data_IF_003798752999
#
_entry.id   IF_003798752999
#
_cell.length_a   1.000
_cell.length_b   1.000
_cell.length_c   1.000
_cell.angle_alpha   90.00
_cell.angle_beta   90.00
_cell.angle_gamma   90.00
#
_symmetry.space_group_name_H-M   'P 1'
#
loop_
_entity.id
_entity.type
_entity.pdbx_description
1 polymer ?
#
# COMPACT_ATOMS: atom_id res chain seq x y z
N UNK A 1 -17.16 -12.63 -22.88
CA UNK A 1 -16.29 -12.22 -22.16
C UNK A 1 -16.47 -10.92 -21.59
N UNK A 2 -16.69 -10.93 -20.10
CA UNK A 2 -16.68 -9.89 -19.29
C UNK A 2 -15.06 -9.77 -18.61
N UNK A 3 -14.07 -8.93 -18.83
CA UNK A 3 -12.90 -8.52 -18.50
C UNK A 3 -12.97 -8.19 -17.09
N UNK A 4 -13.15 -8.78 -16.09
CA UNK A 4 -12.91 -8.31 -14.42
C UNK A 4 -11.82 -7.29 -14.06
N UNK A 5 -12.34 -6.30 -14.26
CA UNK A 5 -11.27 -4.83 -13.73
C UNK A 5 -10.76 -4.61 -12.68
N UNK A 6 -10.00 -5.89 -12.43
CA UNK A 6 -8.98 -5.57 -11.31
C UNK A 6 -8.43 -4.57 -10.98
N UNK A 7 -8.59 -3.84 -10.60
CA UNK A 7 -7.92 -2.73 -9.95
C UNK A 7 -6.57 -2.37 -9.63
N UNK A 8 -6.26 -3.40 -9.20
CA UNK A 8 -5.18 -2.99 -7.96
C UNK A 8 -3.82 -3.80 -8.50
N UNK A 9 -3.97 -5.17 -9.32
CA UNK A 9 -2.91 -5.91 -9.60
C UNK A 9 -2.43 -6.60 -11.63
N UNK A 10 -2.90 -5.23 -12.01
CA UNK A 10 -2.31 -5.22 -13.79
C UNK A 10 -1.52 -4.68 -13.73
N UNK A 11 -0.35 -5.15 -14.64
CA UNK A 11 0.64 -4.31 -15.38
C UNK A 11 0.51 -2.95 -16.09
N UNK A 12 0.64 -2.13 -15.34
CA UNK A 12 -0.11 -0.75 -15.98
C UNK A 12 1.45 -0.95 -17.15
N UNK A 13 0.57 -0.33 -18.65
CA UNK A 13 1.52 0.51 -19.40
C UNK A 13 2.16 1.06 -19.06
N UNK A 14 3.14 1.28 -20.07
CA UNK A 14 4.46 2.03 -19.93
C UNK A 14 4.18 3.71 -19.35
N UNK A 15 3.23 3.72 -20.39
CA UNK A 15 2.33 5.07 -20.38
C UNK A 15 1.87 5.52 -18.79
N UNK A 16 0.92 4.43 -18.88
CA UNK A 16 0.43 4.66 -17.25
C UNK A 16 1.37 4.68 -16.18
N UNK A 17 2.46 3.70 -16.04
CA UNK A 17 3.71 4.05 -15.47
C UNK A 17 4.02 5.29 -15.33
N UNK A 18 3.98 6.28 -16.64
CA UNK A 18 4.63 7.46 -16.30
C UNK A 18 3.58 8.76 -15.61
N UNK A 19 2.25 8.49 -15.83
CA UNK A 19 1.37 9.30 -15.84
C UNK A 19 1.04 9.18 -14.12
N UNK A 20 1.17 7.73 -13.66
CA UNK A 20 1.26 7.74 -12.04
C UNK A 20 2.17 8.20 -11.57
N UNK A 21 3.57 7.99 -12.14
CA UNK A 21 4.87 8.69 -11.64
C UNK A 21 4.45 10.37 -11.62
N UNK A 22 4.05 11.21 -12.42
CA UNK A 22 3.48 12.24 -12.49
C UNK A 22 2.72 12.62 -11.43
N UNK A 23 1.80 11.18 -11.11
CA UNK A 23 0.65 12.16 -9.85
C UNK A 23 1.31 12.20 -8.40
N UNK A 24 2.68 11.42 -8.48
CA UNK A 24 2.85 11.71 -7.55
C UNK A 24 3.34 12.45 -6.52
N UNK A 25 3.61 13.22 -5.35
CA UNK A 25 4.21 13.96 -4.66
C UNK A 25 5.71 14.20 -5.05
N UNK A 26 6.24 14.84 -4.92
CA UNK A 26 7.68 14.94 -5.09
C UNK A 26 8.33 15.83 -3.92
N UNK A 27 8.21 16.30 -3.19
CA UNK A 27 8.05 17.21 -1.74
C UNK A 27 6.92 16.78 -1.10
N UNK A 28 7.39 17.33 0.49
CA UNK A 28 6.55 17.64 1.67
C UNK A 28 5.13 18.45 1.51
N UNK A 29 5.44 19.72 0.89
CA UNK A 29 4.55 20.08 0.90
C UNK A 29 3.18 19.90 -0.26
N UNK A 30 3.39 19.17 -1.01
CA UNK A 30 2.77 18.41 -1.71
C UNK A 30 1.79 17.29 -1.47
N UNK A 31 2.83 16.48 -0.50
CA UNK A 31 2.23 15.31 0.51
C UNK A 31 0.48 16.05 1.23
N UNK A 32 -0.30 15.82 0.17
CA UNK A 32 -1.60 16.27 1.06
C UNK A 32 -1.85 14.96 2.61
N UNK A 33 -2.28 15.26 3.63
CA UNK A 33 -2.25 14.21 4.35
C UNK A 33 -1.39 13.67 5.49
N UNK A 34 -1.47 12.96 6.44
CA UNK A 34 -0.64 12.42 7.25
C UNK A 34 0.07 13.25 8.03
N UNK A 35 -0.76 14.66 8.31
CA UNK A 35 0.04 15.74 9.04
C UNK A 35 1.34 15.37 10.11
N UNK A 36 0.86 14.78 11.22
CA UNK A 36 1.66 14.35 12.22
C UNK A 36 3.14 14.15 11.53
N UNK A 37 2.88 12.72 10.67
CA UNK A 37 3.45 12.03 10.33
C UNK A 37 4.93 12.91 9.37
N UNK A 38 4.24 13.75 8.85
CA UNK A 38 4.72 14.46 7.43
C UNK A 38 5.97 15.65 8.32
N UNK A 39 5.55 16.27 9.71
CA UNK A 39 5.55 17.24 10.06
C UNK A 39 6.98 16.62 10.99
N UNK A 40 7.02 15.76 11.26
CA UNK A 40 7.71 15.05 12.28
C UNK A 40 9.33 14.70 11.12
N UNK A 41 9.10 14.28 9.57
CA UNK A 41 9.73 13.72 9.11
C UNK A 41 10.81 14.99 8.64
N UNK A 42 9.90 15.76 8.28
CA UNK A 42 10.55 17.39 7.71
C UNK A 42 11.02 17.75 9.22
N UNK A 43 11.48 17.53 10.40
CA UNK A 43 12.04 17.77 11.37
C UNK A 43 13.47 17.25 10.91
N UNK A 44 13.35 15.38 11.30
CA UNK A 44 14.40 14.70 10.55
C UNK A 44 15.02 14.81 9.91
N UNK A 45 14.58 14.88 8.72
CA UNK A 45 15.58 15.44 7.92
C UNK A 45 15.54 16.40 7.75
N UNK A 46 15.30 17.29 8.25
CA UNK A 46 16.03 18.62 8.41
C UNK A 46 17.06 18.80 9.42
N UNK A 47 17.16 18.31 10.36
CA UNK A 47 18.40 17.67 11.38
C UNK A 47 19.30 16.91 10.95
N UNK A 48 19.32 15.75 9.94
CA UNK A 48 20.30 15.14 9.49
C UNK A 48 20.90 16.29 8.77
N UNK A 49 20.33 16.62 7.90
CA UNK A 49 20.97 17.66 6.63
C UNK A 49 22.05 18.41 7.32
N UNK A 50 21.73 19.19 8.57
CA UNK A 50 22.12 20.27 9.06
C UNK A 50 23.31 19.22 9.73
N UNK A 51 23.54 18.36 9.66
CA UNK A 51 24.38 17.53 10.33
C UNK A 51 25.33 17.08 9.24
N UNK A 52 24.93 17.06 8.04
CA UNK A 52 25.76 16.34 6.70
C UNK A 52 26.07 14.78 6.94
N UNK A 53 25.01 14.26 7.86
CA UNK A 53 24.71 12.83 8.17
C UNK A 53 23.44 11.91 7.33
N UNK A 54 23.51 10.27 7.20
CA UNK A 54 22.54 10.27 6.52
C UNK A 54 21.43 9.73 7.53
N UNK A 55 20.47 9.70 7.05
CA UNK A 55 19.05 10.03 7.54
C UNK A 55 18.75 8.57 8.98
N UNK A 56 18.35 8.52 10.00
CA UNK A 56 18.02 7.64 10.69
C UNK A 56 17.13 6.93 9.72
N UNK A 57 17.18 5.10 9.46
CA UNK A 57 16.09 4.18 9.49
C UNK A 57 15.00 4.32 9.44
N UNK A 58 13.86 4.53 8.68
CA UNK A 58 12.95 4.49 8.73
C UNK A 58 12.20 3.46 8.25
N UNK A 59 10.98 2.64 9.12
CA UNK A 59 10.11 2.14 8.98
C UNK A 59 8.73 2.84 8.83
N UNK A 60 8.00 2.72 7.39
CA UNK A 60 6.53 3.43 7.28
C UNK A 60 5.61 1.55 7.15
N UNK A 61 4.45 1.97 7.97
CA UNK A 61 3.65 1.04 7.91
C UNK A 61 2.30 0.75 8.00
N UNK A 62 1.41 0.25 7.49
CA UNK A 62 0.26 1.04 6.83
C UNK A 62 -0.77 0.17 5.73
N UNK A 63 -1.97 0.32 6.29
CA UNK A 63 -2.80 0.03 4.82
C UNK A 63 -2.06 0.17 2.85
N UNK A 64 -2.37 -1.50 1.89
CA UNK A 64 -2.20 -0.46 1.03
C UNK A 64 -2.47 0.58 0.23
N UNK A 65 -1.38 1.18 -0.61
CA UNK A 65 -1.73 2.45 -1.54
C UNK A 65 -1.78 4.05 -0.31
N UNK A 66 -1.57 4.30 0.76
CA UNK A 66 -1.17 5.18 1.38
C UNK A 66 -0.52 5.68 1.20
N UNK A 67 0.61 5.81 0.40
CA UNK A 67 1.77 6.67 -0.44
C UNK A 67 3.20 6.51 0.63
N UNK A 68 3.35 5.07 1.07
CA UNK A 68 4.27 4.54 1.15
C UNK A 68 5.51 4.99 0.74
N UNK A 69 5.56 4.06 -0.42
CA UNK A 69 6.56 4.44 -1.96
C UNK A 69 6.93 5.86 -1.85
N UNK A 70 5.77 6.49 -2.45
CA UNK A 70 5.69 8.32 -2.68
C UNK A 70 6.78 8.72 -1.18
N UNK A 71 6.58 9.06 0.15
CA UNK A 71 6.79 9.43 1.34
C UNK A 71 8.37 8.91 1.54
N UNK A 72 8.80 7.84 0.79
CA UNK A 72 10.07 7.33 0.60
C UNK A 72 10.81 8.35 -0.13
N UNK A 73 10.23 8.78 -1.43
CA UNK A 73 10.60 9.38 -2.60
C UNK A 73 11.28 11.00 -1.95
N UNK A 74 9.79 11.07 -1.81
CA UNK A 74 10.18 12.71 -0.73
C UNK A 74 11.20 12.63 -0.12
N UNK A 75 11.11 11.80 1.10
CA UNK A 75 12.82 11.91 1.88
C UNK A 75 13.98 11.94 1.12
N UNK A 76 13.95 10.64 -0.28
CA UNK A 76 14.99 10.87 -0.82
C UNK A 76 15.38 11.93 -1.35
N UNK A 77 14.33 12.74 -2.10
CA UNK A 77 14.21 14.29 -2.83
C UNK A 77 15.02 15.50 -1.87
N UNK A 78 14.39 15.52 -0.70
CA UNK A 78 14.10 16.24 0.08
C UNK A 78 15.75 16.05 1.18
N UNK A 79 15.93 15.06 1.27
CA UNK A 79 17.74 14.63 1.59
C UNK A 79 18.67 14.77 0.30
N UNK A 80 18.49 15.27 -0.95
CA UNK A 80 19.46 15.66 -2.46
C UNK A 80 19.97 14.45 -2.36
N UNK A 81 19.87 13.05 -1.72
CA UNK A 81 20.62 11.94 -1.92
C UNK A 81 19.48 10.86 -3.24
N UNK A 82 20.31 9.95 -3.58
CA UNK A 82 19.55 8.33 -4.54
C UNK A 82 19.02 7.85 -4.17
N UNK A 83 18.01 7.35 -4.65
CA UNK A 83 17.16 6.00 -4.29
C UNK A 83 17.29 4.54 -4.99
N UNK A 84 17.73 3.43 -4.52
CA UNK A 84 17.24 2.43 -4.66
C UNK A 84 16.25 1.44 -4.32
N UNK A 85 14.88 0.92 -4.91
CA UNK A 85 14.21 0.58 -4.45
C UNK A 85 14.18 -1.42 -5.11
N UNK A 86 13.34 -1.81 -4.08
CA UNK A 86 13.32 -3.29 -4.60
C UNK A 86 12.38 -3.95 -3.07
N UNK A 87 11.87 -5.08 -3.38
CA UNK A 87 10.97 -5.98 -2.58
C UNK A 87 11.72 -6.73 -1.78
N UNK A 88 10.57 -7.18 -0.42
CA UNK A 88 11.42 -8.13 0.67
C UNK A 88 11.70 -9.56 -0.27
N UNK A 89 10.72 -10.14 -1.19
CA UNK A 89 10.33 -11.09 -2.18
C UNK A 89 11.38 -11.20 -3.19
N UNK A 90 11.89 -9.98 -3.53
CA UNK A 90 12.82 -9.89 -4.52
C UNK A 90 14.34 -10.17 -3.95
N UNK A 91 14.28 -9.74 -2.77
CA UNK A 91 15.97 -10.44 -1.98
C UNK A 91 16.27 -11.68 -1.30
N UNK A 92 15.66 -12.89 -2.26
CA UNK A 92 16.17 -13.94 -1.73
C UNK A 92 16.76 -14.69 -1.17
N UNK A 93 18.31 -14.05 -1.37
CA UNK A 93 19.74 -14.81 -1.37
C UNK A 93 20.49 -13.70 -0.58
N UNK A 94 21.12 -13.85 0.22
CA UNK A 94 22.31 -12.66 1.15
C UNK A 94 23.40 -11.94 -0.64
N UNK A 95 23.69 -12.79 -1.12
CA UNK A 95 24.08 -12.07 -2.53
C UNK A 95 23.48 -10.95 -3.65
N UNK A 96 22.20 -10.86 -3.17
CA UNK A 96 21.36 -10.21 -3.79
C UNK A 96 20.97 -8.60 -2.75
N UNK A 97 21.27 -9.10 -1.60
CA UNK A 97 21.52 -7.71 -0.60
C UNK A 97 22.67 -7.06 -0.94
N UNK A 98 23.52 -8.09 -0.90
CA UNK A 98 25.02 -7.59 -1.19
C UNK A 98 25.57 -6.25 -2.22
N UNK A 99 24.92 -6.97 -3.45
CA UNK A 99 24.86 -6.38 -4.53
C UNK A 99 24.36 -4.94 -4.65
N UNK A 100 23.16 -4.53 -3.84
CA UNK A 100 22.56 -4.03 -4.09
C UNK A 100 23.20 -2.83 -2.77
N UNK A 101 23.77 -3.01 -1.50
CA UNK A 101 24.26 -2.03 -0.19
C UNK A 101 25.54 -2.05 -0.90
N UNK A 102 26.37 -2.74 -1.65
CA UNK A 102 27.71 -2.23 -2.35
C UNK A 102 27.75 -1.23 -3.78
N UNK A 103 26.55 -1.08 -3.93
CA UNK A 103 26.22 0.26 -4.98
C UNK A 103 25.39 1.16 -4.34
N UNK A 104 25.39 1.49 -3.31
CA UNK A 104 25.11 2.46 -2.60
C UNK A 104 25.95 3.96 -2.49
N UNK A 105 26.00 4.97 -2.78
CA UNK A 105 26.47 6.00 -2.49
C UNK A 105 26.06 6.38 -1.04
N UNK A 106 26.94 7.71 -0.09
CA UNK A 106 26.83 7.97 0.86
C UNK A 106 25.81 8.87 1.40
N UNK A 107 24.83 8.34 1.49
CA UNK A 107 23.53 9.21 2.17
C UNK A 107 21.96 8.27 1.44
N UNK A 108 22.71 7.41 0.19
CA UNK A 108 21.89 7.05 -0.12
C UNK A 108 20.60 6.63 0.53
N UNK A 109 19.35 6.34 0.16
CA UNK A 109 17.95 5.32 0.57
C UNK A 109 18.04 4.22 -0.43
N UNK A 110 17.71 3.22 0.62
CA UNK A 110 17.66 1.90 0.07
C UNK A 110 16.01 1.48 0.50
N UNK A 111 15.12 1.66 -0.28
CA UNK A 111 13.67 1.45 -0.07
C UNK A 111 13.56 -0.11 -0.25
N UNK A 112 13.09 -0.68 0.67
CA UNK A 112 12.69 -2.46 1.01
C UNK A 112 11.08 -2.26 0.69
N UNK A 113 10.15 -2.60 -0.30
CA UNK A 113 8.68 -2.73 0.29
C UNK A 113 8.39 -4.17 0.71
N UNK A 114 7.34 -4.37 1.38
CA UNK A 114 7.27 -5.67 1.67
C UNK A 114 8.10 -6.14 2.50
N UNK A 115 9.09 -5.23 3.47
CA UNK A 115 10.23 -6.04 4.39
C UNK A 115 9.79 -7.17 5.26
N UNK A 116 8.82 -7.12 5.25
CA UNK A 116 8.34 -8.31 6.53
C UNK A 116 8.53 -9.75 5.57
N UNK A 117 8.20 -9.87 4.37
CA UNK A 117 8.84 -11.12 3.73
C UNK A 117 10.33 -11.48 2.99
N UNK A 118 11.03 -10.57 4.09
CA UNK A 118 12.62 -10.78 3.54
C UNK A 118 12.75 -12.21 4.53
N UNK A 119 13.83 -13.14 4.14
CA UNK A 119 14.21 -14.76 4.14
C UNK A 119 14.44 -14.51 5.40
N UNK A 120 14.05 -15.24 6.49
CA UNK A 120 15.28 -14.70 7.90
C UNK A 120 16.97 -14.22 7.87
N UNK A 121 17.35 -15.76 6.89
CA UNK A 121 18.74 -14.90 6.54
C UNK A 121 19.48 -14.00 6.10
N UNK A 122 18.11 -13.49 5.10
CA UNK A 122 18.77 -11.85 4.56
C UNK A 122 18.69 -11.08 5.62
N UNK A 123 17.27 -11.19 6.36
CA UNK A 123 17.18 -10.25 7.59
C UNK A 123 18.21 -10.34 8.64
N UNK A 124 19.27 -11.38 8.58
CA UNK A 124 20.55 -11.61 9.70
C UNK A 124 21.57 -10.45 9.37
N UNK A 125 21.31 -10.61 7.67
CA UNK A 125 22.69 -9.97 6.97
C UNK A 125 22.39 -8.27 7.10
N UNK A 126 20.75 -8.30 7.08
CA UNK A 126 20.54 -6.56 6.90
C UNK A 126 20.63 -5.81 8.56
N UNK A 127 20.95 -6.63 9.72
CA UNK A 127 21.16 -6.11 10.83
C UNK A 127 22.49 -5.86 10.99
N UNK A 128 23.50 -6.49 10.46
CA UNK A 128 25.18 -6.07 10.22
C UNK A 128 24.92 -4.37 9.73
N UNK A 129 24.16 -4.70 8.32
CA UNK A 129 24.37 -3.49 7.47
C UNK A 129 23.50 -2.22 8.21
N UNK A 130 22.75 -2.11 9.17
CA UNK A 130 22.24 -1.01 9.52
C UNK A 130 22.54 -0.62 10.95
N UNK A 131 23.29 -1.19 11.36
CA UNK A 131 24.27 -0.94 12.85
C UNK A 131 25.58 -0.53 12.28
N UNK A 132 26.27 -1.29 11.91
CA UNK A 132 27.71 -0.91 11.88
C UNK A 132 28.38 -0.60 10.27
N UNK A 133 27.48 -0.67 9.51
CA UNK A 133 27.64 -0.61 7.75
C UNK A 133 28.75 -1.87 7.12
N UNK A 134 28.41 -2.78 7.60
CA UNK A 134 29.46 -3.68 7.14
C UNK A 134 28.64 -4.78 6.76
N UNK A 135 28.90 -6.11 5.97
CA UNK A 135 28.20 -7.14 5.99
C UNK A 135 28.93 -8.34 5.76
N UNK A 136 29.13 -9.53 6.92
CA UNK A 136 30.00 -10.52 6.14
C UNK A 136 29.48 -12.04 5.52
N UNK A 137 29.99 -11.95 4.57
CA UNK A 137 29.40 -12.87 3.33
C UNK A 137 30.08 -14.27 3.37
N UNK A 138 29.56 -15.38 3.59
CA UNK A 138 30.66 -16.22 3.02
C UNK A 138 30.62 -17.00 1.52
N UNK A 139 32.02 -16.74 1.09
CA UNK A 139 32.52 -17.19 0.00
C UNK A 139 32.78 -18.76 -0.13
N UNK A 140 31.91 -19.73 -1.02
CA UNK A 140 32.46 -20.88 -0.84
C UNK A 140 31.24 -22.12 -0.37
N UNK A 141 31.52 -23.01 -0.52
CA UNK A 141 31.14 -24.65 0.17
C UNK A 141 31.88 -25.27 1.02
N UNK A 142 31.82 -25.61 1.83
CA UNK A 142 32.44 -26.71 2.60
C UNK A 142 33.50 -26.27 3.47
N UNK A 143 34.59 -27.10 3.55
CA UNK A 143 36.17 -26.81 4.20
C UNK A 143 36.73 -25.65 4.13
N UNK A 144 36.48 -24.71 2.27
CA UNK A 144 37.09 -23.79 1.64
C UNK A 144 36.08 -22.83 2.06
N UNK A 145 35.37 -22.60 2.46
CA UNK A 145 34.41 -21.74 2.56
C UNK A 145 35.12 -20.30 3.60
N UNK A 146 34.96 -18.95 3.38
CA UNK A 146 35.50 -18.33 4.40
C UNK A 146 34.85 -17.09 3.90
N UNK A 147 34.67 -16.16 4.81
CA UNK A 147 33.84 -15.08 5.54
C UNK A 147 34.78 -13.86 4.67
N UNK A 148 34.03 -13.15 3.97
CA UNK A 148 35.03 -11.86 3.63
C UNK A 148 33.42 -10.31 3.84
N UNK A 149 34.22 -9.63 4.36
CA UNK A 149 33.89 -8.65 5.39
C UNK A 149 33.37 -7.98 4.14
N UNK A 150 32.55 -6.95 4.03
CA UNK A 150 32.20 -6.09 2.82
C UNK A 150 31.91 -4.62 3.88
N UNK A 151 32.37 -3.30 3.73
CA UNK A 151 32.41 -2.03 4.17
C UNK A 151 31.23 -1.46 3.16
N UNK A 152 30.56 -0.94 4.09
CA UNK A 152 29.31 -0.41 3.16
C UNK A 152 29.41 1.09 3.43
N UNK A 153 28.96 2.19 2.54
CA UNK A 153 28.71 3.26 2.82
C UNK A 153 27.60 3.87 3.97
N UNK A 154 27.73 4.57 4.87
CA UNK A 154 26.69 5.04 5.57
C UNK A 154 24.96 5.62 4.82
N UNK A 155 24.15 4.67 4.80
CA UNK A 155 23.07 5.08 3.94
C UNK A 155 21.50 4.80 5.02
N UNK A 156 20.80 4.94 4.51
CA UNK A 156 19.47 5.66 5.10
C UNK A 156 18.18 3.92 4.40
N UNK A 157 18.14 3.30 5.51
CA UNK A 157 16.73 2.00 5.22
C UNK A 157 15.74 2.72 5.42
N UNK A 158 14.80 2.49 4.13
CA UNK A 158 13.12 2.97 4.54
C UNK A 158 12.82 1.77 4.10
N UNK A 159 11.87 0.52 5.07
CA UNK A 159 10.98 -0.68 5.21
C UNK A 159 9.62 0.13 4.71
N UNK A 160 8.89 -0.47 4.07
CA UNK A 160 7.62 -0.56 4.07
C UNK A 160 6.56 -1.74 4.25
N UNK A 161 5.62 -2.04 5.15
CA UNK A 161 4.76 -3.09 5.26
C UNK A 161 3.62 -2.75 5.74
N UNK A 162 2.57 -3.49 5.07
CA UNK A 162 1.37 -3.61 5.43
C UNK A 162 0.85 -4.39 7.13
N UNK A 163 1.72 -4.85 7.48
CA UNK A 163 1.80 -5.66 8.42
C UNK A 163 3.16 -5.48 9.85
N UNK A 164 3.30 -4.27 10.56
CA UNK A 164 4.15 -4.49 11.14
C UNK A 164 4.61 -5.30 12.48
N UNK A 165 3.75 -6.25 12.60
CA UNK A 165 3.49 -7.33 13.17
C UNK A 165 4.05 -8.54 13.19
N UNK A 166 4.44 -8.51 11.97
CA UNK A 166 5.34 -9.30 11.34
C UNK A 166 6.76 -9.29 11.05
N UNK A 167 7.23 -8.05 11.75
CA UNK A 167 8.73 -8.00 11.70
C UNK A 167 9.16 -8.56 13.09
N UNK A 168 10.41 -8.94 13.07
CA UNK A 168 11.02 -9.63 14.15
C UNK A 168 11.26 -8.31 14.99
N UNK A 169 11.25 -8.67 16.04
CA UNK A 169 11.54 -7.47 17.31
C UNK A 169 13.06 -7.19 17.37
N UNK A 170 14.14 -7.94 16.64
CA UNK A 170 15.03 -7.37 16.48
C UNK A 170 15.31 -5.98 15.08
N UNK A 171 14.43 -6.61 14.52
CA UNK A 171 14.78 -5.61 12.93
C UNK A 171 14.25 -4.54 13.41
N UNK A 172 12.96 -4.28 14.04
CA UNK A 172 11.76 -3.78 14.55
C UNK A 172 12.60 -2.54 15.36
N UNK A 173 13.58 -2.91 15.75
CA UNK A 173 14.41 -2.48 17.01
C UNK A 173 15.49 -1.31 16.28
N UNK A 174 15.67 -1.57 15.20
CA UNK A 174 16.89 -0.83 14.37
C UNK A 174 16.15 0.18 13.20
N UNK A 175 14.99 0.11 13.45
CA UNK A 175 14.17 1.73 12.79
C UNK A 175 14.22 2.71 13.80
N UNK A 176 14.95 3.84 13.61
CA UNK A 176 14.96 4.95 14.22
C UNK A 176 13.88 5.47 14.83
N UNK A 177 13.05 5.87 13.17
CA UNK A 177 11.97 6.69 12.88
C UNK A 177 10.62 5.64 12.33
N UNK A 178 9.86 5.28 12.94
CA UNK A 178 8.29 4.50 13.24
C UNK A 178 7.24 5.16 12.77
N UNK A 179 6.42 5.14 11.97
CA UNK A 179 5.50 6.36 10.74
C UNK A 179 4.53 4.91 10.40
N UNK A 180 3.49 5.34 11.07
CA UNK A 180 2.22 4.28 10.75
C UNK A 180 0.68 5.52 10.00
N UNK A 181 1.16 5.02 8.70
CA UNK A 181 0.12 5.50 7.77
C UNK A 181 -1.10 4.98 8.16
N UNK A 182 -2.06 6.17 8.33
CA UNK A 182 -3.45 5.89 8.60
C UNK A 182 -4.02 6.30 6.93
N UNK A 183 -5.73 5.78 7.20
CA UNK A 183 -6.98 6.00 5.71
C UNK A 183 -6.37 7.72 5.82
N UNK A 184 -7.15 8.05 4.83
CA UNK A 184 -7.23 9.88 4.67
C UNK A 184 -8.91 9.64 4.59
N UNK A 185 -9.24 10.78 4.99
CA UNK A 185 -10.62 11.53 5.09
C UNK A 185 -11.17 12.00 3.52
N UNK A 186 -12.21 12.22 3.79
CA UNK A 186 -12.30 12.11 2.24
C UNK A 186 -12.32 13.67 1.83
N UNK A 187 -12.10 14.64 2.48
CA UNK A 187 -12.15 15.99 2.67
C UNK A 187 -10.69 15.93 1.32
N UNK A 188 -9.74 15.68 2.10
CA UNK A 188 -8.52 15.25 1.89
C UNK A 188 -8.04 14.64 0.76
N UNK A 189 -8.77 13.42 0.49
CA UNK A 189 -8.77 12.85 -0.66
C UNK A 189 -9.55 13.57 -2.19
N UNK A 190 -10.37 14.32 -1.67
CA UNK A 190 -10.90 15.38 -2.61
C UNK A 190 -9.85 16.15 -3.22
N UNK A 191 -8.90 16.70 -2.32
CA UNK A 191 -8.10 17.95 -2.62
C UNK A 191 -7.09 17.10 -3.52
N UNK A 192 -6.76 15.92 -3.40
CA UNK A 192 -6.16 15.07 -3.80
C UNK A 192 -6.67 14.50 -5.47
N UNK A 193 -7.65 14.64 -5.50
CA UNK A 193 -8.37 14.22 -6.67
C UNK A 193 -8.29 15.83 -7.97
N UNK A 194 -8.62 16.55 -7.04
CA UNK A 194 -9.10 18.36 -7.83
C UNK A 194 -7.16 18.16 -8.08
N UNK A 195 -6.33 17.77 -7.12
CA UNK A 195 -4.44 18.05 -7.71
C UNK A 195 -4.79 17.26 -9.25
N UNK A 196 -4.81 16.29 -9.00
CA UNK A 196 -4.37 15.32 -9.60
C UNK A 196 -4.80 15.39 -11.00
N UNK A 197 -6.26 15.78 -11.37
CA UNK A 197 -7.24 16.17 -12.52
C UNK A 197 -6.48 17.49 -12.80
N UNK A 198 -5.88 18.15 -12.37
CA UNK A 198 -4.76 19.80 -13.16
C UNK A 198 -3.62 18.94 -13.82
N UNK A 199 -3.21 17.83 -13.06
CA UNK A 199 -2.48 17.21 -13.63
C UNK A 199 -2.05 16.52 -14.83
N UNK A 200 -3.35 15.89 -14.99
CA UNK A 200 -4.23 14.94 -15.97
C UNK A 200 -4.46 16.04 -17.38
N UNK A 201 -4.87 17.47 -16.51
CA UNK A 201 -5.06 18.19 -17.66
C UNK A 201 -7.04 18.18 -18.08
N UNK A 202 -7.67 17.39 -16.97
CA UNK A 202 -9.05 17.26 -17.02
C UNK A 202 -9.66 18.58 -16.07
N UNK A 203 -10.81 18.77 -16.41
CA UNK A 203 -11.69 20.07 -15.85
C UNK A 203 -12.49 19.07 -15.35
N UNK A 204 -12.70 18.54 -14.08
CA UNK A 204 -13.69 18.59 -13.02
C UNK A 204 -14.36 18.89 -12.25
N UNK A 205 -15.95 18.94 -12.01
CA UNK A 205 -16.43 19.94 -10.96
C UNK A 205 -16.07 18.95 -9.53
N UNK A 206 -16.39 20.13 -8.42
CA UNK A 206 -15.72 19.80 -7.06
C UNK A 206 -16.83 19.02 -6.16
N UNK A 207 -18.10 18.64 -6.61
CA UNK A 207 -18.88 17.54 -6.31
C UNK A 207 -19.08 16.18 -7.02
N UNK A 208 -18.31 16.08 -7.92
CA UNK A 208 -17.65 15.27 -8.54
C UNK A 208 -16.53 14.63 -7.82
N UNK A 209 -15.48 15.55 -7.59
CA UNK A 209 -14.17 15.05 -7.14
C UNK A 209 -14.23 14.31 -5.84
N UNK A 210 -15.44 14.98 -5.05
CA UNK A 210 -16.13 14.50 -3.44
C UNK A 210 -16.80 13.16 -3.89
N UNK A 211 -17.73 13.08 -5.14
CA UNK A 211 -17.82 11.31 -4.87
C UNK A 211 -16.69 10.13 -5.17
N UNK A 212 -15.86 10.62 -6.36
CA UNK A 212 -14.68 9.91 -6.48
C UNK A 212 -14.15 9.40 -4.54
N UNK A 213 -13.80 10.71 -4.12
CA UNK A 213 -13.25 10.60 -2.81
C UNK A 213 -13.68 9.79 -1.82
N UNK A 214 -15.16 10.21 -1.72
CA UNK A 214 -15.69 8.86 -0.96
C UNK A 214 -16.01 7.48 -1.35
N UNK A 215 -16.01 7.30 -2.92
CA UNK A 215 -16.00 5.98 -2.93
C UNK A 215 -13.91 5.12 -2.62
N UNK A 216 -13.22 6.07 -2.55
CA UNK A 216 -11.68 5.60 -2.79
C UNK A 216 -11.13 5.19 -1.50
N UNK A 217 -12.44 4.37 -0.46
CA UNK A 217 -11.98 3.64 0.75
C UNK A 217 -10.53 4.44 1.68
N UNK A 218 -10.68 5.62 1.50
CA UNK A 218 -9.95 6.48 2.11
C UNK A 218 -8.38 5.83 1.71
N UNK A 219 -8.09 5.72 0.31
CA UNK A 219 -6.87 5.89 -0.47
C UNK A 219 -6.75 6.53 -1.29
N UNK A 220 -5.27 7.20 -1.23
CA UNK A 220 -4.64 7.95 -2.39
C UNK A 220 -4.94 7.03 -3.80
N UNK A 221 -4.55 6.10 -3.85
CA UNK A 221 -4.12 5.52 -5.03
C UNK A 221 -5.39 4.58 -5.59
N UNK A 222 -6.20 4.35 -4.76
CA UNK A 222 -7.94 4.03 -5.12
C UNK A 222 -8.17 5.37 -6.10
N UNK A 223 -8.10 6.44 -5.37
CA UNK A 223 -8.58 7.89 -5.79
C UNK A 223 -8.18 8.75 -7.37
N UNK A 224 -7.19 8.41 -7.44
CA UNK A 224 -6.44 8.32 -8.57
C UNK A 224 -6.63 7.50 -9.78
N UNK A 225 -6.62 5.74 -9.35
CA UNK A 225 -7.37 5.10 -10.20
C UNK A 225 -8.80 5.56 -11.34
N UNK A 226 -9.96 5.50 -9.81
CA UNK A 226 -11.07 5.83 -10.21
C UNK A 226 -10.87 7.56 -11.22
N UNK A 227 -10.43 8.53 -10.69
CA UNK A 227 -10.02 9.52 -11.45
C UNK A 227 -9.56 9.35 -13.22
N UNK A 228 -8.75 8.19 -12.91
CA UNK A 228 -8.41 8.34 -14.33
C UNK A 228 -9.34 7.49 -15.42
N UNK A 229 -10.64 6.11 -14.70
CA UNK A 229 -11.32 5.65 -15.17
C UNK A 229 -12.37 6.43 -15.42
N UNK A 230 -13.04 7.31 -14.73
CA UNK A 230 -13.48 8.68 -15.13
C UNK A 230 -13.62 9.60 -16.52
N UNK A 231 -12.44 9.54 -16.14
CA UNK A 231 -11.90 10.68 -17.06
C UNK A 231 -11.87 10.12 -18.94
N UNK A 232 -11.91 8.72 -18.49
CA UNK A 232 -11.63 7.80 -19.84
C UNK A 232 -13.41 7.94 -20.14
N UNK A 233 -14.36 7.69 -19.31
CA UNK A 233 -15.62 7.60 -19.15
C UNK A 233 -16.16 9.54 -19.76
N UNK A 234 -15.65 9.99 -19.59
CA UNK A 234 -16.02 12.06 -20.08
C UNK A 234 -15.75 11.89 -20.90
N UNK A 235 -14.51 11.56 -21.92
CA UNK A 235 -13.77 11.24 -23.41
C UNK A 235 -14.67 11.04 -24.12
N UNK A 236 -15.04 9.54 -23.94
CA UNK A 236 -15.65 8.60 -24.92
C UNK A 236 -17.77 9.20 -25.15
N UNK A 237 -18.05 9.17 -23.88
CA UNK A 237 -19.54 9.02 -23.24
C UNK A 237 -19.89 10.75 -22.65
N UNK A 238 -19.11 11.84 -22.43
CA UNK A 238 -19.13 13.00 -21.96
C UNK A 238 -19.32 14.03 -22.82
N UNK A 239 -18.32 15.23 -22.17
CA UNK A 239 -18.19 16.44 -22.91
C UNK A 239 -16.80 16.49 -22.63
N UNK A 240 -16.00 15.71 -22.03
CA UNK A 240 -14.48 16.06 -22.06
C UNK A 240 -14.56 16.24 -20.54
N UNK A 241 -15.11 16.84 -19.84
CA UNK A 241 -15.14 16.83 -18.45
C UNK A 241 -16.03 16.15 -17.77
N UNK A 242 -15.37 16.37 -15.97
CA UNK A 242 -15.94 15.42 -15.26
C UNK A 242 -16.83 16.27 -14.51
N UNK A 243 -18.08 16.00 -14.58
CA UNK A 243 -19.39 16.20 -13.39
C UNK A 243 -19.99 14.88 -13.41
N UNK A 244 -21.03 15.55 -12.00
CA UNK A 244 -21.34 14.67 -11.11
C UNK A 244 -21.99 13.36 -11.86
N UNK A 245 -22.89 13.56 -13.26
CA UNK A 245 -23.75 12.65 -14.16
C UNK A 245 -22.80 11.22 -14.46
N UNK A 246 -21.51 12.33 -14.86
CA UNK A 246 -20.58 10.90 -16.13
C UNK A 246 -20.12 10.10 -14.52
N UNK A 247 -19.62 11.05 -13.27
CA UNK A 247 -18.95 10.12 -12.45
C UNK A 247 -19.70 9.30 -12.03
N UNK A 248 -20.81 9.32 -11.29
CA UNK A 248 -22.08 8.59 -11.08
C UNK A 248 -22.08 7.33 -12.37
N UNK A 249 -22.01 7.44 -13.73
CA UNK A 249 -22.20 6.75 -14.60
C UNK A 249 -21.03 5.78 -14.72
N UNK A 250 -19.94 6.37 -14.50
CA UNK A 250 -18.55 5.76 -14.73
C UNK A 250 -18.29 4.39 -13.29
N UNK A 251 -18.68 5.17 -12.08
CA UNK A 251 -18.65 4.47 -11.19
C UNK A 251 -19.55 3.03 -10.88
N UNK A 252 -20.95 3.57 -11.13
CA UNK A 252 -21.84 2.11 -11.33
C UNK A 252 -21.31 1.25 -12.40
N UNK A 253 -20.55 1.80 -13.85
CA UNK A 253 -20.07 0.92 -14.53
C UNK A 253 -18.93 0.20 -14.25
N UNK A 254 -18.16 0.69 -13.11
CA UNK A 254 -17.11 -0.66 -12.67
C UNK A 254 -17.49 -1.32 -11.17
N UNK A 255 -18.92 -0.83 -11.32
CA UNK A 255 -19.46 -1.66 -10.18
C UNK A 255 -19.20 -1.57 -8.45
N UNK A 256 -18.88 -0.35 -8.51
CA UNK A 256 -18.49 0.57 -7.50
C UNK A 256 -19.76 0.81 -6.80
N UNK A 257 -19.92 0.66 -5.55
CA UNK A 257 -21.15 0.92 -5.16
C UNK A 257 -20.84 2.42 -4.39
N UNK A 258 -22.12 3.10 -3.01
CA UNK A 258 -21.96 4.09 -2.56
C UNK A 258 -20.93 3.81 -0.99
N UNK A 259 -20.74 2.64 -1.13
CA UNK A 259 -19.79 2.09 0.65
C UNK A 259 -18.20 2.36 -0.66
N UNK A 260 -18.00 2.74 -1.62
CA UNK A 260 -17.09 2.44 -2.26
C UNK A 260 -16.38 0.91 -2.23
N UNK A 261 -17.27 0.16 -2.49
CA UNK A 261 -17.17 -1.36 -2.15
C UNK A 261 -17.11 -2.05 -3.84
N UNK A 262 -16.27 -3.13 -4.53
CA UNK A 262 -15.77 -3.46 -5.85
C UNK A 262 -16.77 -4.60 -5.11
N UNK A 263 -17.00 -5.02 -6.80
CA UNK A 263 -17.47 -6.55 -7.26
C UNK A 263 -16.97 -7.48 -6.19
N UNK A 264 -15.63 -7.77 -6.29
CA UNK A 264 -14.68 -8.80 -5.56
C UNK A 264 -15.01 -8.41 -3.72
N UNK A 265 -15.12 -6.99 -3.29
CA UNK A 265 -15.46 -6.82 -2.05
C UNK A 265 -17.23 -7.22 -1.83
N UNK A 266 -18.25 -7.65 -2.27
CA UNK A 266 -19.31 -7.95 -2.64
C UNK A 266 -19.48 -9.08 -2.75
N UNK A 267 -18.64 -9.82 -3.60
CA UNK A 267 -18.64 -11.17 -3.98
C UNK A 267 -17.73 -11.88 -2.70
N UNK A 268 -16.97 -11.49 -1.56
CA UNK A 268 -16.36 -12.08 -0.67
C UNK A 268 -17.27 -12.31 0.68
N UNK A 269 -18.43 -10.48 0.97
CA UNK A 269 -19.49 -10.53 1.63
C UNK A 269 -20.58 -11.44 1.35
N UNK A 270 -21.00 -11.46 0.21
CA UNK A 270 -22.37 -12.58 -0.70
C UNK A 270 -21.56 -13.86 -0.14
N UNK A 271 -20.24 -14.32 -0.47
CA UNK A 271 -20.00 -15.64 -0.26
C UNK A 271 -20.34 -15.89 1.54
N UNK A 272 -19.61 -15.10 1.94
CA UNK A 272 -19.18 -15.38 3.91
C UNK A 272 -20.76 -15.84 3.97
N UNK A 273 -21.81 -14.76 3.47
CA UNK A 273 -23.64 -14.84 4.15
C UNK A 273 -24.06 -16.33 3.57
N UNK A 274 -24.11 -16.31 2.09
CA UNK A 274 -24.82 -17.15 1.43
C UNK A 274 -24.17 -18.62 2.06
N UNK A 275 -23.11 -18.42 1.66
CA UNK A 275 -22.48 -20.05 1.60
C UNK A 275 -21.70 -20.50 2.95
N UNK A 276 -21.60 -19.65 3.80
CA UNK A 276 -21.61 -20.08 5.03
C UNK A 276 -22.32 -19.64 6.45
N UNK A 277 -23.42 -18.91 6.15
CA UNK A 277 -24.52 -18.56 6.78
C UNK A 277 -23.85 -17.16 7.71
N UNK A 278 -23.02 -16.57 7.14
CA UNK A 278 -22.31 -15.75 7.98
C UNK A 278 -20.83 -15.93 8.54
N UNK A 279 -20.42 -17.19 8.38
CA UNK A 279 -18.80 -17.92 8.82
C UNK A 279 -19.27 -18.15 10.67
N UNK A 280 -17.98 -18.71 10.97
CA UNK A 280 -16.84 -18.64 10.98
C UNK A 280 -16.46 -19.38 10.07
N UNK A 281 -15.40 -19.17 8.70
CA UNK A 281 -15.36 -19.45 7.75
C UNK A 281 -13.93 -19.11 7.55
N UNK A 282 -12.56 -20.46 7.12
CA UNK A 282 -11.44 -19.75 7.24
C UNK A 282 -10.85 -19.14 5.48
N UNK A 283 -10.27 -18.44 6.12
CA UNK A 283 -9.43 -17.56 4.73
C UNK A 283 -9.06 -18.80 3.80
N UNK A 284 -8.92 -19.46 3.38
CA UNK A 284 -8.27 -20.25 2.33
C UNK A 284 -9.57 -20.83 1.79
N UNK A 285 -10.53 -20.66 2.38
CA UNK A 285 -11.83 -21.43 2.26
C UNK A 285 -12.40 -20.22 1.48
N UNK A 286 -12.86 -18.97 1.75
CA UNK A 286 -13.00 -18.06 1.17
C UNK A 286 -12.61 -18.08 0.07
N UNK A 287 -10.90 -18.13 -0.09
CA UNK A 287 -10.21 -17.76 -1.39
C UNK A 287 -10.50 -18.17 -2.35
N UNK A 288 -11.12 -19.80 -2.21
CA UNK A 288 -11.24 -21.00 -3.28
C UNK A 288 -12.64 -20.66 -3.87
N UNK A 289 -13.34 -20.26 -2.53
CA UNK A 289 -14.90 -20.26 -2.96
C UNK A 289 -15.31 -18.51 -4.15
N UNK A 290 -14.11 -17.76 -3.90
CA UNK A 290 -14.60 -16.69 -4.73
C UNK A 290 -13.22 -16.94 -5.55
N UNK A 291 -12.56 -17.68 -6.10
CA UNK A 291 -11.58 -17.38 -6.94
C UNK A 291 -10.53 -16.92 -6.97
N UNK A 292 -9.72 -16.37 -5.89
CA UNK A 292 -8.93 -15.65 -5.58
C UNK A 292 -7.45 -16.01 -4.36
N UNK A 293 -6.59 -15.39 -4.58
CA UNK A 293 -5.72 -15.85 -3.36
C UNK A 293 -5.96 -15.33 -2.39
N UNK A 294 -5.54 -16.61 -1.28
CA UNK A 294 -6.16 -16.36 0.05
C UNK A 294 -4.76 -14.57 0.57
N UNK A 295 -3.83 -14.50 0.43
CA UNK A 295 -2.85 -13.90 0.75
C UNK A 295 -3.40 -12.43 0.00
N UNK A 296 -3.98 -12.13 -1.01
CA UNK A 296 -4.82 -10.91 -1.68
C UNK A 296 -5.87 -10.95 -0.99
N UNK A 297 -6.90 -11.61 -0.42
CA UNK A 297 -8.12 -11.37 0.72
C UNK A 297 -7.32 -10.45 1.62
N UNK A 298 -6.22 -11.34 2.20
CA UNK A 298 -6.04 -11.06 3.86
C UNK A 298 -5.09 -9.26 3.49
N UNK A 299 -4.88 -9.05 2.57
CA UNK A 299 -3.75 -7.78 2.90
C UNK A 299 -4.39 -6.55 1.65
N UNK A 300 -5.15 -6.92 0.62
CA UNK A 300 -5.97 -6.12 -0.20
C UNK A 300 -7.28 -5.64 0.07
N UNK A 301 -8.03 -6.49 0.24
CA UNK A 301 -9.90 -6.27 0.50
C UNK A 301 -10.21 -6.24 2.13
N UNK A 302 -9.39 -7.41 3.01
CA UNK A 302 -10.20 -7.69 4.11
C UNK A 302 -9.60 -6.31 5.07
N UNK A 303 -8.77 -5.58 5.32
CA UNK A 303 -7.98 -4.46 5.86
C UNK A 303 -9.32 -3.52 5.74
N UNK A 304 -9.77 -2.98 4.45
CA UNK A 304 -11.21 -2.06 4.45
C UNK A 304 -12.30 -2.46 4.80
N UNK A 305 -12.61 -3.64 4.81
CA UNK A 305 -13.71 -4.67 5.38
C UNK A 305 -13.92 -4.64 6.79
N UNK A 306 -12.52 -4.98 7.37
CA UNK A 306 -12.98 -4.82 8.95
C UNK A 306 -12.57 -3.26 9.48
N UNK A 307 -12.08 -2.63 8.92
CA UNK A 307 -12.03 -0.93 9.46
C UNK A 307 -14.14 -0.30 9.20
N UNK A 308 -14.23 -0.38 8.10
CA UNK A 308 -15.98 -0.02 8.00
C UNK A 308 -16.93 -1.12 8.73
N UNK A 309 -16.28 -2.02 9.12
CA UNK A 309 -16.91 -2.89 10.01
C UNK A 309 -17.83 -4.16 9.54
N UNK A 310 -17.55 -4.57 8.71
CA UNK A 310 -18.29 -5.36 7.67
C UNK A 310 -17.90 -6.54 8.13
N UNK A 311 -16.38 -7.25 7.94
CA UNK A 311 -15.85 -8.34 8.32
C UNK A 311 -15.38 -8.55 10.08
N UNK A 312 -15.72 -9.36 10.48
CA UNK A 312 -14.29 -9.35 11.91
C UNK A 312 -12.95 -10.56 12.22
N UNK A 313 -12.47 -11.13 12.44
CA UNK A 313 -11.11 -11.79 12.63
C UNK A 313 -11.92 -12.50 14.17
N UNK A 314 -12.17 -14.00 14.04
CA UNK A 314 -12.13 -14.63 14.90
C UNK A 314 -10.86 -15.71 14.94
N UNK A 315 -10.54 -16.60 16.43
CA UNK A 315 -9.98 -17.83 16.06
C UNK A 315 -10.06 -18.73 15.10
N UNK A 316 -11.66 -18.66 14.84
CA UNK A 316 -12.25 -19.60 14.10
C UNK A 316 -11.81 -19.53 12.30
N UNK A 317 -11.64 -18.10 12.40
CA UNK A 317 -12.06 -17.87 10.75
C UNK A 317 -12.49 -16.29 11.03
N UNK A 318 -13.36 -15.74 9.57
CA UNK A 318 -13.99 -14.69 9.41
C UNK A 318 -14.86 -15.03 9.59
N UNK A 319 -16.07 -13.82 10.19
CA UNK A 319 -17.44 -13.90 10.21
C UNK A 319 -18.27 -12.49 9.85
N UNK A 320 -19.04 -12.35 8.93
CA UNK A 320 -19.52 -11.04 8.65
C UNK A 320 -20.22 -10.56 10.05
N UNK A 321 -21.06 -9.08 9.92
CA UNK A 321 -21.13 -8.22 10.51
C UNK A 321 -22.61 -7.73 10.52
N UNK A 322 -23.68 -7.38 10.96
CA UNK A 322 -24.89 -6.56 10.92
C UNK A 322 -24.81 -5.87 9.64
N UNK A 323 -23.77 -4.84 9.98
CA UNK A 323 -23.26 -4.26 8.61
C UNK A 323 -23.14 -4.34 7.23
N UNK A 324 -23.00 -5.97 6.83
CA UNK A 324 -22.27 -6.74 5.64
C UNK A 324 -23.84 -7.43 5.17
N UNK A 325 -24.64 -7.34 6.47
CA UNK A 325 -26.19 -7.91 6.06
C UNK A 325 -27.25 -7.11 4.97
N UNK A 326 -26.91 -5.80 6.19
CA UNK A 326 -27.77 -4.45 5.84
C UNK A 326 -27.31 -4.06 4.19
N UNK A 327 -25.95 -3.80 4.47
CA UNK A 327 -25.46 -3.01 2.94
C UNK A 327 -25.72 -4.02 1.28
N UNK A 328 -25.42 -5.54 1.72
CA UNK A 328 -26.24 -6.63 0.53
C UNK A 328 -27.61 -6.56 0.92
N UNK A 329 -28.43 -5.48 1.47
CA UNK A 329 -30.26 -6.20 1.34
C UNK A 329 -30.12 -7.47 1.90
N UNK A 330 -29.59 -8.36 3.11
CA UNK A 330 -29.65 -9.40 2.94
C UNK A 330 -30.27 -9.50 4.69
N UNK A 331 -31.16 -10.47 5.38
CA UNK A 331 -31.68 -10.97 6.74
C UNK A 331 -30.27 -12.29 7.53
N UNK A 332 -30.27 -12.07 8.45
CA UNK A 332 -29.69 -12.76 9.00
C UNK A 332 -30.90 -13.42 9.39
N UNK A 333 -30.73 -15.22 8.93
CA UNK A 333 -32.04 -15.69 9.84
C UNK A 333 -31.64 -16.15 11.01
N UNK A 334 -32.78 -15.89 11.68
CA UNK A 334 -32.26 -16.18 13.43
C UNK A 334 -33.03 -17.27 13.95
N UNK A 335 -32.88 -18.50 12.76
CA UNK A 335 -33.69 -19.76 13.28
C UNK A 335 -32.50 -20.57 13.82
N UNK A 336 -31.65 -20.67 13.65
CA UNK A 336 -30.73 -21.36 13.64
C UNK A 336 -29.55 -21.62 15.58
N UNK A 337 -30.35 -20.85 16.25
CA UNK A 337 -30.25 -21.37 17.63
C UNK A 337 -31.29 -22.16 18.43
N UNK A 338 -31.39 -23.04 17.90
CA UNK A 338 -32.35 -24.26 18.71
C UNK A 338 -31.40 -25.75 18.58
N UNK A 339 -30.51 -25.83 18.99
CA UNK A 339 -30.48 -27.21 19.87
C UNK A 339 -28.33 -27.27 20.21
#
# INVERSE_FOLDING_TARGET
MEEDLEFRDKTLSDKEQEIEARLRPEIFSDFDGQKKIVENLKIFVKAARLRDEALDHVLLHGPPGLGKTTLAHIIANEMEVGIKITSGPVLDKPGDLAGLLTGLEEGDVLFIDEIHRLSPIVEEYLYSAMEDYFIDIMIDKGPAARSVQLTLQPFTLIGATTRSGLLTGPLRARFGIKSLLEYYDADILTGIVLRSSTILKVDISNDAAMEIAARSRGTPRIANALLRRIRDFAQVKGSGSIDMEITRYGLDALNIDQSGLDEMDNKILATIIDKFSGGPVGLTTIATAVGEEAGTIEEVYEPFLIKEGYIKRTPRGREVTSNAYEHLGKYRDSQNFLF
#
